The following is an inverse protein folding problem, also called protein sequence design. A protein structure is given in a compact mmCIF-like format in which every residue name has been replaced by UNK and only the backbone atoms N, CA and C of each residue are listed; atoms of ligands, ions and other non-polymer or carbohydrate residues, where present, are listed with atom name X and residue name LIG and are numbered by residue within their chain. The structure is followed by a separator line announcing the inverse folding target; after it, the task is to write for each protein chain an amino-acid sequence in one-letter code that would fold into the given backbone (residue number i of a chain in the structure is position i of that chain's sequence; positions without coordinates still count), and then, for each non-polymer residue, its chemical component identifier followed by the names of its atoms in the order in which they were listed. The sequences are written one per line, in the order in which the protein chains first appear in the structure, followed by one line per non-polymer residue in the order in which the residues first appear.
data_IF_853642397364
#
_entry.id   IF_853642397364
#
_cell.length_a   1.000
_cell.length_b   1.000
_cell.length_c   1.000
_cell.angle_alpha   90.00
_cell.angle_beta   90.00
_cell.angle_gamma   90.00
#
_symmetry.space_group_name_H-M   'P 1'
#
loop_
_entity.id
_entity.type
_entity.pdbx_description
1 polymer ?
#
# COMPACT_ATOMS: atom_id res chain seq x y z
N UNK A 1 -4.49 24.17 -17.91
CA UNK A 1 -5.92 24.25 -18.22
C UNK A 1 -5.66 25.28 -19.25
N UNK A 2 -5.56 26.25 -19.59
CA UNK A 2 -5.25 27.24 -20.44
C UNK A 2 -5.54 26.44 -22.33
N UNK A 3 -4.14 25.37 -21.99
CA UNK A 3 -4.05 24.40 -23.34
C UNK A 3 -5.52 23.40 -23.20
N UNK A 4 -6.37 22.93 -22.29
CA UNK A 4 -7.13 22.22 -22.41
C UNK A 4 -8.67 23.15 -23.15
N UNK A 5 -8.97 24.40 -22.69
CA UNK A 5 -9.66 25.43 -23.22
C UNK A 5 -9.42 25.42 -24.52
N UNK A 6 -8.37 25.41 -25.33
CA UNK A 6 -7.66 25.94 -26.39
C UNK A 6 -8.33 24.86 -27.20
N UNK A 7 -7.68 23.76 -26.78
CA UNK A 7 -8.16 21.93 -27.86
C UNK A 7 -9.52 22.13 -28.02
N UNK A 8 -10.23 22.22 -26.46
CA UNK A 8 -11.85 22.36 -27.01
C UNK A 8 -12.42 23.11 -27.64
N UNK A 9 -12.21 24.56 -27.77
CA UNK A 9 -12.40 25.49 -28.56
C UNK A 9 -12.46 25.12 -30.21
N UNK A 10 -10.59 24.74 -30.49
CA UNK A 10 -10.40 24.77 -31.74
C UNK A 10 -10.93 23.19 -32.56
N UNK A 11 -11.44 22.63 -31.38
CA UNK A 11 -12.28 21.57 -31.37
C UNK A 11 -14.10 21.67 -32.31
N UNK A 12 -14.41 22.62 -31.27
CA UNK A 12 -15.81 23.10 -31.66
C UNK A 12 -15.88 24.33 -32.74
N UNK A 13 -15.13 24.64 -32.97
CA UNK A 13 -14.99 26.24 -33.65
C UNK A 13 -14.83 24.93 -35.35
N UNK A 14 -13.95 23.88 -35.50
CA UNK A 14 -13.88 22.87 -36.33
C UNK A 14 -15.32 22.32 -36.86
N UNK A 15 -15.40 21.45 -35.73
CA UNK A 15 -16.91 20.70 -35.98
C UNK A 15 -17.93 21.58 -36.16
N UNK A 16 -18.07 22.46 -35.99
CA UNK A 16 -19.29 23.33 -36.45
C UNK A 16 -19.27 24.05 -37.85
N UNK A 17 -18.17 23.60 -38.40
CA UNK A 17 -18.13 24.30 -39.57
C UNK A 17 -17.96 23.35 -40.82
N UNK A 18 -19.07 23.10 -41.27
CA UNK A 18 -18.85 21.89 -41.85
C UNK A 18 -18.03 21.74 -43.45
N UNK A 19 -17.56 22.70 -43.73
CA UNK A 19 -16.43 22.72 -44.79
C UNK A 19 -14.98 22.53 -44.05
N UNK A 20 -14.96 22.74 -43.09
CA UNK A 20 -13.67 22.74 -42.35
C UNK A 20 -14.05 21.12 -41.64
N UNK A 21 -14.65 21.01 -41.03
CA UNK A 21 -15.22 19.31 -40.41
C UNK A 21 -15.03 18.62 -42.10
N UNK A 22 -15.36 18.47 -43.16
CA UNK A 22 -15.10 17.62 -44.32
C UNK A 22 -13.97 17.79 -44.86
N UNK A 23 -12.87 18.74 -44.92
CA UNK A 23 -11.71 18.73 -45.23
C UNK A 23 -11.05 17.80 -43.82
N UNK A 24 -11.05 17.76 -42.56
CA UNK A 24 -10.41 17.34 -41.65
C UNK A 24 -10.94 15.64 -41.87
N UNK A 25 -12.41 15.47 -41.99
CA UNK A 25 -12.74 13.95 -41.95
C UNK A 25 -12.09 13.18 -43.43
N UNK A 26 -11.55 14.10 -44.30
CA UNK A 26 -11.18 13.58 -45.32
C UNK A 26 -9.24 13.41 -45.20
N UNK A 27 -9.00 14.17 -44.21
CA UNK A 27 -7.63 14.21 -43.76
C UNK A 27 -7.04 12.19 -43.33
N UNK A 28 -8.19 12.70 -41.99
CA UNK A 28 -8.54 11.42 -41.14
C UNK A 28 -8.68 10.11 -42.29
N UNK A 29 -9.40 10.11 -43.39
CA UNK A 29 -9.42 8.71 -44.08
C UNK A 29 -8.10 8.66 -45.39
N UNK A 30 -7.61 9.64 -45.82
CA UNK A 30 -6.46 9.20 -46.31
C UNK A 30 -5.03 9.09 -45.23
N UNK A 31 -5.16 9.36 -44.07
CA UNK A 31 -3.99 8.71 -43.05
C UNK A 31 -4.33 7.08 -42.41
N UNK A 32 -6.06 6.48 -42.89
CA UNK A 32 -5.90 5.47 -42.43
C UNK A 32 -6.67 5.49 -40.82
N UNK A 33 -6.90 6.61 -40.45
CA UNK A 33 -7.01 7.11 -39.04
C UNK A 33 -5.71 6.42 -37.94
N UNK A 34 -4.88 5.82 -38.54
CA UNK A 34 -3.83 5.39 -37.74
C UNK A 34 -2.86 6.23 -36.45
N UNK A 35 -2.99 7.72 -37.07
CA UNK A 35 -1.64 8.67 -36.45
C UNK A 35 -2.70 10.13 -36.29
N UNK A 36 -2.38 10.61 -35.36
CA UNK A 36 -2.86 12.05 -34.95
C UNK A 36 -1.69 12.79 -34.43
N UNK A 37 -0.28 13.43 -35.37
CA UNK A 37 0.25 14.67 -34.87
C UNK A 37 0.10 15.38 -33.86
N UNK A 38 0.23 15.63 -32.99
CA UNK A 38 -0.49 16.65 -31.97
C UNK A 38 1.13 17.74 -31.06
N UNK A 39 0.90 18.80 -31.43
CA UNK A 39 1.88 19.67 -30.95
C UNK A 39 2.54 19.85 -29.76
N UNK A 40 3.75 19.35 -29.80
CA UNK A 40 3.97 19.60 -28.29
C UNK A 40 3.53 20.06 -26.89
N UNK A 41 2.89 21.45 -27.62
CA UNK A 41 2.45 22.61 -27.12
C UNK A 41 1.19 22.35 -26.18
N UNK A 42 0.51 21.95 -27.30
CA UNK A 42 -0.57 21.28 -27.04
C UNK A 42 -1.22 19.78 -26.25
N UNK A 43 -0.33 18.87 -26.30
CA UNK A 43 -0.37 17.52 -25.63
C UNK A 43 -0.43 17.43 -24.52
N UNK A 44 -0.37 18.51 -23.06
CA UNK A 44 -0.94 18.39 -21.94
C UNK A 44 -2.05 18.38 -21.93
N UNK A 45 -3.22 19.04 -23.04
CA UNK A 45 -4.61 19.38 -22.95
C UNK A 45 -5.19 17.61 -23.75
N UNK A 46 -4.35 17.37 -25.07
CA UNK A 46 -4.19 16.07 -25.08
C UNK A 46 -4.74 14.93 -24.27
N UNK A 47 -3.44 15.04 -23.28
CA UNK A 47 -3.23 13.96 -22.42
C UNK A 47 -4.69 13.88 -20.89
N UNK A 48 -5.02 15.45 -21.19
CA UNK A 48 -6.00 15.42 -19.84
C UNK A 48 -7.70 15.21 -20.75
N UNK A 49 -7.68 15.50 -22.06
CA UNK A 49 -8.84 14.58 -22.10
C UNK A 49 -8.87 13.23 -22.66
N UNK A 50 -7.66 12.67 -22.71
CA UNK A 50 -7.20 11.09 -22.80
C UNK A 50 -8.03 11.03 -21.47
N UNK A 51 -7.49 11.19 -20.15
CA UNK A 51 -7.85 11.76 -18.79
C UNK A 51 -8.96 11.21 -18.75
N UNK A 52 -10.23 11.97 -19.37
CA UNK A 52 -10.87 12.19 -19.28
C UNK A 52 -12.29 11.48 -19.95
N UNK A 53 -11.45 10.81 -20.86
CA UNK A 53 -11.97 9.62 -21.34
C UNK A 53 -11.99 8.34 -20.85
N UNK A 54 -10.83 8.77 -19.81
CA UNK A 54 -10.66 6.90 -18.93
C UNK A 54 -9.37 6.23 -19.74
N UNK A 55 -8.95 7.05 -20.12
CA UNK A 55 -7.81 6.01 -21.08
C UNK A 55 -6.60 6.33 -20.23
N UNK A 56 -6.29 5.79 -19.23
CA UNK A 56 -5.08 6.38 -17.78
C UNK A 56 -4.33 5.65 -19.16
N UNK A 57 -4.04 4.31 -19.58
CA UNK A 57 -2.85 3.82 -19.98
C UNK A 57 -2.39 4.39 -21.28
N UNK A 58 -2.98 4.94 -22.15
CA UNK A 58 -2.65 5.70 -23.07
C UNK A 58 -1.96 7.09 -22.93
N UNK A 59 -2.92 7.77 -21.96
CA UNK A 59 -1.80 8.95 -20.70
C UNK A 59 -0.02 8.28 -20.42
N UNK A 60 -0.26 7.30 -19.94
CA UNK A 60 0.93 6.25 -19.49
C UNK A 60 2.04 6.16 -20.47
N UNK A 61 1.40 6.03 -21.53
CA UNK A 61 2.30 5.59 -22.39
C UNK A 61 2.57 6.24 -23.50
N UNK A 62 1.96 7.77 -23.75
CA UNK A 62 2.05 8.71 -24.35
C UNK A 62 3.01 9.80 -23.25
N UNK A 63 2.89 9.86 -22.03
CA UNK A 63 3.59 11.12 -21.52
C UNK A 63 5.03 10.56 -21.12
N UNK A 64 5.05 8.94 -20.91
CA UNK A 64 6.37 8.71 -20.41
C UNK A 64 7.83 8.95 -21.94
N UNK A 65 7.04 8.47 -22.80
CA UNK A 65 7.43 8.34 -24.34
C UNK A 65 7.87 10.51 -24.30
N UNK A 66 6.90 10.91 -24.19
CA UNK A 66 7.10 12.34 -24.56
C UNK A 66 8.35 13.14 -23.15
N UNK A 67 8.12 12.35 -21.78
CA UNK A 67 9.63 13.02 -21.00
C UNK A 67 10.66 12.39 -21.44
N UNK A 68 10.64 11.01 -21.79
CA UNK A 68 12.25 10.54 -22.22
C UNK A 68 12.70 11.34 -22.90
N UNK A 69 12.17 12.18 -23.94
CA UNK A 69 12.56 12.64 -25.44
C UNK A 69 13.26 14.29 -25.08
N UNK A 70 12.47 14.75 -23.77
CA UNK A 70 13.06 15.96 -23.22
C UNK A 70 13.34 16.32 -22.16
N UNK A 71 14.61 16.79 -21.90
CA UNK A 71 15.18 17.79 -21.08
C UNK A 71 14.69 19.59 -21.23
N UNK A 72 13.86 19.86 -20.08
CA UNK A 72 13.19 21.44 -20.26
C UNK A 72 12.68 21.91 -20.95
N UNK A 73 11.15 21.34 -21.52
CA UNK A 73 10.25 22.10 -21.64
C UNK A 73 9.28 23.39 -21.09
N UNK A 74 8.38 23.70 -21.87
CA UNK A 74 7.69 24.66 -21.10
C UNK A 74 6.29 23.65 -20.23
N UNK A 75 6.14 22.44 -21.29
CA UNK A 75 5.01 21.58 -21.03
C UNK A 75 5.12 20.71 -19.67
N UNK A 76 6.32 20.66 -19.25
CA UNK A 76 7.40 19.49 -18.62
C UNK A 76 6.44 19.09 -17.55
N UNK A 77 6.04 19.95 -16.54
CA UNK A 77 5.41 19.93 -15.47
C UNK A 77 4.14 19.38 -15.89
N UNK A 78 3.61 20.06 -16.64
CA UNK A 78 1.85 19.20 -16.81
C UNK A 78 1.84 18.23 -17.53
N UNK A 79 2.89 17.52 -18.26
CA UNK A 79 2.37 16.21 -18.59
C UNK A 79 3.06 15.51 -17.45
N UNK A 80 4.08 15.66 -16.41
CA UNK A 80 4.57 15.26 -15.49
C UNK A 80 3.32 14.68 -14.45
N UNK A 81 2.30 16.10 -14.57
CA UNK A 81 1.29 16.01 -13.60
C UNK A 81 0.28 15.37 -14.28
N UNK A 82 0.16 15.17 -15.58
CA UNK A 82 -0.77 13.91 -15.94
C UNK A 82 -0.83 12.95 -16.24
N UNK A 83 0.58 12.54 -16.22
CA UNK A 83 1.50 10.96 -16.01
C UNK A 83 0.81 10.27 -14.21
N UNK A 84 1.05 11.23 -13.67
CA UNK A 84 0.78 10.81 -12.06
C UNK A 84 -0.11 10.80 -12.04
N UNK A 85 -1.38 11.95 -12.37
CA UNK A 85 -2.63 11.40 -12.49
C UNK A 85 -3.27 10.11 -12.91
N UNK A 86 -2.18 9.65 -13.94
CA UNK A 86 -2.78 8.69 -14.75
C UNK A 86 -2.68 7.12 -13.82
N UNK A 87 -1.45 7.51 -13.18
CA UNK A 87 -1.17 6.31 -12.38
C UNK A 87 -2.05 6.05 -11.11
N UNK A 88 -2.49 6.99 -10.83
CA UNK A 88 -3.56 7.08 -9.65
C UNK A 88 -4.79 7.00 -10.04
N UNK A 89 -5.12 6.67 -11.11
CA UNK A 89 -6.36 6.49 -11.90
C UNK A 89 -5.92 4.72 -11.74
N UNK A 90 -5.29 4.32 -12.18
CA UNK A 90 -4.74 2.64 -12.56
C UNK A 90 -4.66 1.83 -11.20
N UNK A 91 -4.31 2.85 -10.74
CA UNK A 91 -4.04 2.05 -9.04
C UNK A 91 -5.52 2.11 -7.73
N UNK A 92 -6.20 3.04 -8.36
CA UNK A 92 -7.96 3.50 -8.11
C UNK A 92 -8.25 1.61 -8.50
N UNK A 93 -8.35 1.66 -9.82
CA UNK A 93 -9.07 1.27 -10.38
C UNK A 93 -8.32 -0.74 -10.21
N UNK A 94 -6.83 -0.77 -9.78
CA UNK A 94 -6.93 -1.99 -9.30
C UNK A 94 -7.01 -1.95 -7.99
N UNK A 95 -7.13 -0.88 -6.74
CA UNK A 95 -7.68 -1.75 -5.56
C UNK A 95 -9.33 -1.29 -5.98
N UNK A 96 -9.80 -1.52 -6.85
CA UNK A 96 -11.23 -1.19 -6.93
C UNK A 96 -11.80 -2.56 -7.21
N UNK A 97 -11.10 -3.51 -7.76
CA UNK A 97 -10.98 -4.97 -8.19
C UNK A 97 -11.59 -5.81 -7.70
N UNK A 98 -11.89 -6.87 -7.93
CA UNK A 98 -12.64 -8.12 -7.17
C UNK A 98 -11.99 -9.26 -7.60
N UNK A 99 -11.04 -9.70 -6.58
CA UNK A 99 -10.50 -9.31 -5.36
C UNK A 99 -9.62 -8.23 -6.15
N UNK A 100 -10.37 -7.01 -5.04
CA UNK A 100 -9.21 -5.78 -4.57
C UNK A 100 -7.46 -6.43 -4.63
N UNK A 101 -6.63 -5.79 -5.64
CA UNK A 101 -5.50 -5.55 -5.97
C UNK A 101 -4.23 -4.83 -5.65
N UNK A 102 -4.36 -4.71 -4.36
CA UNK A 102 -4.00 -3.52 -3.19
C UNK A 102 -2.37 -3.58 -3.16
N UNK A 103 -1.44 -4.10 -3.93
CA UNK A 103 -0.15 -3.89 -3.79
C UNK A 103 -0.05 -3.56 -5.50
N UNK A 104 -0.41 -4.08 -6.39
CA UNK A 104 -0.32 -3.16 -7.76
C UNK A 104 -1.52 -1.66 -8.10
N UNK A 105 -1.80 -1.59 -6.95
CA UNK A 105 -2.20 -0.29 -6.47
C UNK A 105 -1.23 0.76 -5.97
N UNK A 106 -0.94 0.48 -5.20
CA UNK A 106 0.39 1.03 -4.33
C UNK A 106 1.47 1.25 -4.94
N UNK A 107 2.11 -0.17 -5.59
CA UNK A 107 3.18 -0.05 -7.01
C UNK A 107 2.45 1.19 -7.73
N UNK A 108 1.67 1.31 -8.32
CA UNK A 108 1.59 2.62 -9.06
C UNK A 108 1.02 4.05 -8.05
N UNK A 109 1.00 4.06 -7.41
CA UNK A 109 1.07 4.85 -6.62
C UNK A 109 2.23 5.70 -6.20
N UNK A 110 3.24 4.64 -6.32
CA UNK A 110 4.67 4.84 -5.67
C UNK A 110 5.20 5.25 -7.04
N UNK A 111 4.70 4.77 -8.39
CA UNK A 111 5.11 5.63 -9.74
C UNK A 111 4.53 6.73 -10.21
N UNK A 112 3.42 7.47 -9.32
CA UNK A 112 3.00 8.88 -9.48
C UNK A 112 3.51 9.75 -8.76
N UNK A 113 4.34 9.20 -7.77
CA UNK A 113 5.52 10.03 -6.76
C UNK A 113 6.84 10.11 -7.04
N UNK A 114 6.68 9.33 -7.96
CA UNK A 114 8.51 9.66 -8.61
C UNK A 114 8.69 10.19 -9.60
N UNK A 115 7.27 9.89 -10.68
CA UNK A 115 7.06 11.30 -11.28
C UNK A 115 7.02 12.57 -10.81
N UNK A 116 6.14 12.61 -9.87
CA UNK A 116 6.13 14.07 -9.43
C UNK A 116 7.33 14.57 -8.66
N UNK A 117 8.26 14.11 -8.16
CA UNK A 117 9.23 14.27 -7.24
C UNK A 117 10.77 14.64 -8.10
N UNK A 118 10.67 13.71 -9.69
CA UNK A 118 11.69 13.49 -10.50
C UNK A 118 11.33 14.58 -11.39
N UNK A 119 10.16 15.07 -11.90
CA UNK A 119 10.06 16.06 -12.80
C UNK A 119 9.71 17.64 -12.30
N UNK A 120 9.90 17.63 -10.79
CA UNK A 120 9.65 19.06 -10.04
C UNK A 120 8.30 19.49 -9.98
N UNK A 121 8.09 18.52 -8.90
CA UNK A 121 6.49 18.40 -8.07
C UNK A 121 5.78 19.58 -8.30
N UNK A 122 4.82 19.64 -9.52
CA UNK A 122 3.83 20.22 -9.91
C UNK A 122 2.76 21.44 -8.83
N UNK A 123 2.38 20.03 -8.57
CA UNK A 123 1.46 19.66 -7.17
C UNK A 123 2.21 19.20 -5.59
N UNK A 124 2.64 20.20 -5.00
CA UNK A 124 2.97 19.56 -3.82
C UNK A 124 1.57 18.90 -2.61
N UNK A 125 0.74 19.86 -2.94
CA UNK A 125 -0.51 19.04 -2.37
C UNK A 125 -0.94 17.40 -2.90
N UNK A 126 -1.12 17.37 -3.82
CA UNK A 126 -0.96 16.21 -4.80
C UNK A 126 -0.27 14.71 -3.87
N UNK A 127 1.07 15.47 -3.82
CA UNK A 127 2.03 14.54 -3.29
C UNK A 127 2.23 13.69 -2.05
N UNK A 128 1.64 15.22 -1.02
CA UNK A 128 1.54 14.79 0.44
C UNK A 128 0.03 13.48 0.32
N UNK A 129 -0.90 13.89 -0.39
CA UNK A 129 -1.82 13.15 -0.81
C UNK A 129 -1.92 11.47 -1.09
N UNK A 130 -0.41 11.61 -1.75
CA UNK A 130 -0.25 9.95 -2.47
C UNK A 130 0.41 9.42 -1.35
N UNK A 131 1.21 10.07 -0.77
CA UNK A 131 2.33 9.99 0.36
C UNK A 131 1.58 9.06 1.76
N UNK A 132 0.52 10.16 1.96
CA UNK A 132 -0.81 9.39 3.01
C UNK A 132 -1.44 8.32 2.74
N UNK A 133 -1.78 8.39 1.66
CA UNK A 133 -2.77 6.85 1.36
C UNK A 133 -1.78 5.95 0.88
N UNK A 134 -0.57 5.74 0.66
CA UNK A 134 0.12 4.91 0.61
C UNK A 134 0.89 4.35 1.93
N UNK A 135 0.88 5.52 3.41
CA UNK A 135 1.09 4.80 4.56
C UNK A 135 -0.01 4.62 5.09
N UNK A 136 -1.64 4.88 4.93
CA UNK A 136 -2.32 4.03 5.05
C UNK A 136 -3.13 2.81 4.54
N UNK A 137 -2.40 2.43 3.13
CA UNK A 137 -2.53 1.78 2.35
C UNK A 137 -1.42 0.39 3.18
N UNK A 138 -0.27 0.89 3.68
CA UNK A 138 0.86 -0.21 3.85
C UNK A 138 0.48 -1.42 4.61
N UNK A 139 -0.38 -1.37 5.44
CA UNK A 139 -0.90 -2.76 6.53
C UNK A 139 -1.84 -3.90 5.23
N UNK A 140 -2.48 -2.94 4.29
CA UNK A 140 -3.46 -3.65 3.69
C UNK A 140 -2.49 -4.66 2.42
N UNK A 141 -1.30 -3.75 1.97
CA UNK A 141 -0.49 -4.41 1.17
C UNK A 141 0.20 -5.41 1.86
N UNK A 142 0.84 -5.47 3.21
CA UNK A 142 1.38 -6.67 3.92
C UNK A 142 0.57 -7.76 4.00
N UNK A 143 -0.91 -7.31 4.02
CA UNK A 143 -1.41 -8.75 4.38
C UNK A 143 -2.26 -9.44 2.92
N UNK A 144 -1.92 -8.92 1.49
CA UNK A 144 -2.38 -9.37 0.77
C UNK A 144 -1.09 -10.28 0.32
N UNK A 145 0.01 -9.74 0.34
CA UNK A 145 1.36 -10.01 0.45
C UNK A 145 1.29 -11.60 1.67
N UNK A 146 0.90 -11.48 2.31
CA UNK A 146 1.11 -12.92 3.59
C UNK A 146 -0.30 -13.11 3.48
N UNK A 147 -1.14 -13.19 2.21
CA UNK A 147 -2.44 -14.15 2.09
C UNK A 147 -1.89 -15.04 0.64
N UNK A 148 -0.93 -15.01 -0.25
CA UNK A 148 -0.66 -15.79 -0.97
C UNK A 148 -0.29 -16.81 -0.85
N UNK A 149 -0.30 -18.13 -1.24
CA UNK A 149 0.37 -19.89 -0.82
C UNK A 149 1.81 -19.41 -0.25
N UNK A 150 1.58 -20.60 0.65
CA UNK A 150 3.23 -20.65 1.06
C UNK A 150 4.17 -21.74 0.34
N UNK A 151 4.28 -20.91 -0.92
CA UNK A 151 5.40 -21.79 -2.24
C UNK A 151 6.19 -21.05 -2.63
N UNK A 152 7.58 -21.95 -2.75
CA UNK A 152 9.04 -21.18 -3.49
C UNK A 152 8.67 -19.92 -4.00
N UNK A 153 7.59 -20.18 -5.00
CA UNK A 153 7.83 -18.45 -6.14
C UNK A 153 7.29 -17.46 -5.04
N UNK A 154 6.47 -17.55 -3.78
CA UNK A 154 6.31 -16.91 -2.96
C UNK A 154 7.11 -16.04 -1.53
N UNK A 155 7.73 -16.74 -1.52
CA UNK A 155 8.64 -17.08 -0.39
C UNK A 155 9.04 -15.53 0.18
N UNK A 156 9.80 -15.12 -1.22
CA UNK A 156 10.61 -14.12 -0.90
C UNK A 156 9.19 -12.64 -0.56
N UNK A 157 8.17 -12.17 -1.36
CA UNK A 157 6.80 -12.06 -1.36
C UNK A 157 6.88 -11.56 0.16
N UNK A 158 6.67 -13.02 0.90
CA UNK A 158 6.02 -13.50 1.99
C UNK A 158 7.32 -12.73 3.31
N UNK A 159 8.54 -13.15 2.99
CA UNK A 159 9.02 -12.75 3.76
C UNK A 159 9.66 -11.18 4.07
N UNK A 160 9.32 -10.52 2.95
CA UNK A 160 9.43 -8.92 2.78
C UNK A 160 7.96 -8.53 3.72
N UNK A 161 6.70 -9.01 3.44
CA UNK A 161 5.99 -8.65 4.06
C UNK A 161 5.21 -9.25 5.49
N UNK A 162 6.03 -9.96 6.23
CA UNK A 162 6.23 -9.96 7.48
C UNK A 162 7.60 -9.39 8.21
N UNK A 163 8.53 -8.79 7.12
CA UNK A 163 9.48 -7.90 7.83
C UNK A 163 8.77 -6.69 8.05
N UNK A 164 7.73 -6.08 6.64
CA UNK A 164 7.05 -4.88 6.97
C UNK A 164 6.02 -5.04 8.27
N UNK A 165 5.35 -6.28 8.27
CA UNK A 165 4.59 -6.24 9.62
C UNK A 165 5.52 -6.41 10.88
N UNK A 166 6.89 -6.76 11.26
CA UNK A 166 7.50 -6.67 12.24
C UNK A 166 7.79 -5.06 12.19
N UNK A 167 7.89 -4.50 11.28
CA UNK A 167 8.14 -2.93 11.28
C UNK A 167 7.17 -2.02 12.04
N UNK A 168 5.59 -2.66 11.49
CA UNK A 168 4.66 -2.02 12.10
C UNK A 168 4.16 -2.26 13.23
N UNK A 169 4.63 -3.63 14.27
CA UNK A 169 4.26 -3.85 15.02
C UNK A 169 5.39 -3.50 16.18
N UNK A 170 6.23 -3.13 16.19
CA UNK A 170 7.33 -3.37 17.00
C UNK A 170 7.82 -1.80 17.15
N UNK A 171 6.73 -0.83 16.47
CA UNK A 171 7.30 0.51 16.76
C UNK A 171 7.14 0.89 18.42
N UNK A 172 7.55 1.44 19.09
CA UNK A 172 7.30 2.10 20.24
C UNK A 172 6.16 2.83 20.45
N UNK A 173 5.53 2.18 21.65
CA UNK A 173 4.28 2.59 21.72
C UNK A 173 3.89 2.86 23.75
N UNK A 174 3.30 4.71 23.50
CA UNK A 174 3.14 5.05 24.96
C UNK A 174 2.63 3.84 25.76
N UNK A 175 2.31 3.63 27.20
CA UNK A 175 2.08 2.55 27.30
C UNK A 175 0.41 3.51 27.95
N UNK A 176 0.42 4.46 27.78
CA UNK A 176 -0.49 5.62 28.39
C UNK A 176 -1.44 5.86 26.97
N UNK A 177 -1.23 5.64 25.76
CA UNK A 177 -1.76 5.80 24.50
C UNK A 177 -2.85 4.24 24.19
N UNK A 178 -3.40 4.48 24.88
CA UNK A 178 -4.70 2.99 24.20
C UNK A 178 -5.13 3.03 23.21
N UNK A 179 -5.38 3.91 22.67
CA UNK A 179 -5.36 3.67 20.64
C UNK A 179 -4.63 2.65 20.09
N UNK A 180 -3.42 3.38 20.32
CA UNK A 180 -2.13 2.87 19.63
C UNK A 180 -1.94 1.56 19.94
N UNK A 181 -2.22 1.09 21.10
CA UNK A 181 -2.19 -0.34 21.38
C UNK A 181 -3.48 -1.34 21.04
N UNK A 182 -4.41 -0.53 21.33
CA UNK A 182 -5.29 -1.33 20.55
C UNK A 182 -5.74 -1.64 18.67
N UNK A 183 -4.66 -0.80 18.02
CA UNK A 183 -4.44 -0.98 16.89
C UNK A 183 -3.64 -1.87 16.65
N UNK A 184 -2.78 -1.56 17.34
CA UNK A 184 -1.40 -3.18 17.64
C UNK A 184 -2.39 -4.57 17.70
N UNK A 185 -3.11 -4.39 18.85
CA UNK A 185 -3.82 -5.72 18.89
C UNK A 185 -4.38 -6.24 17.77
N UNK A 186 -5.48 -5.24 17.37
CA UNK A 186 -5.98 -5.40 16.03
C UNK A 186 -5.04 -5.43 14.59
N UNK A 187 -4.00 -5.52 14.58
CA UNK A 187 -3.36 -5.97 13.33
C UNK A 187 -2.89 -6.90 13.32
N UNK A 188 -2.11 -7.43 15.20
CA UNK A 188 -1.96 -8.92 15.28
C UNK A 188 -3.23 -9.80 14.79
N UNK A 189 -4.13 -9.42 15.45
CA UNK A 189 -5.11 -10.76 14.86
C UNK A 189 -5.48 -10.79 13.66
N UNK A 190 -5.51 -9.42 12.88
CA UNK A 190 -5.57 -9.43 11.48
C UNK A 190 -4.40 -10.29 10.72
N UNK A 191 -3.63 -10.51 11.11
CA UNK A 191 -2.14 -10.85 10.80
C UNK A 191 -2.12 -12.44 10.68
N UNK A 192 -2.59 -12.99 12.18
CA UNK A 192 -2.33 -14.50 12.70
C UNK A 192 -3.60 -14.91 11.55
N UNK A 193 -4.16 -14.79 10.66
CA UNK A 193 -5.55 -15.00 9.69
C UNK A 193 -4.31 -15.72 8.73
N UNK A 194 -3.41 -14.72 8.17
CA UNK A 194 -2.47 -15.02 7.10
C UNK A 194 -1.01 -15.78 7.39
N UNK A 195 -0.82 -15.86 8.61
CA UNK A 195 0.61 -16.31 9.11
C UNK A 195 0.76 -17.80 8.54
N UNK A 196 1.57 -18.25 8.51
CA UNK A 196 1.72 -19.57 8.41
C UNK A 196 2.22 -20.31 10.65
N UNK A 197 2.20 -21.56 10.53
CA UNK A 197 2.78 -21.37 12.07
C UNK A 197 4.39 -21.07 12.52
N UNK A 198 5.39 -20.98 11.42
CA UNK A 198 7.03 -20.62 11.02
C UNK A 198 6.52 -19.23 11.21
N UNK A 199 5.93 -18.50 10.55
CA UNK A 199 6.25 -17.37 10.28
C UNK A 199 5.45 -16.43 11.50
N UNK A 200 4.57 -17.53 12.55
CA UNK A 200 3.87 -16.81 13.35
C UNK A 200 5.34 -16.53 14.67
N UNK A 201 5.34 -17.94 14.74
CA UNK A 201 6.62 -18.76 15.61
C UNK A 201 8.26 -17.30 15.00
N UNK A 202 8.45 -17.13 14.28
CA UNK A 202 9.78 -15.75 13.44
C UNK A 202 9.29 -14.65 14.23
N UNK A 203 7.66 -14.08 13.93
CA UNK A 203 7.20 -12.83 14.43
C UNK A 203 7.79 -12.49 16.13
N UNK A 204 7.45 -13.65 16.86
CA UNK A 204 7.39 -13.41 18.10
C UNK A 204 9.08 -13.46 19.01
N UNK A 205 9.99 -14.52 17.83
CA UNK A 205 11.17 -14.83 18.25
C UNK A 205 11.99 -13.88 18.06
N UNK A 206 12.18 -12.89 17.17
CA UNK A 206 12.51 -11.64 16.88
C UNK A 206 11.91 -10.15 17.80
N UNK A 207 11.03 -10.46 18.68
CA UNK A 207 10.11 -9.27 19.01
C UNK A 207 11.60 -8.61 19.94
N UNK A 208 11.67 -7.63 19.77
CA UNK A 208 12.00 -6.47 21.44
C UNK A 208 12.27 -6.63 22.24
N UNK A 209 10.88 -7.18 22.82
CA UNK A 209 10.25 -7.60 24.05
C UNK A 209 9.49 -8.51 24.22
N UNK A 210 9.44 -9.70 25.03
CA UNK A 210 8.58 -10.67 25.24
C UNK A 210 7.38 -9.95 25.68
N UNK A 211 6.25 -10.73 24.96
CA UNK A 211 4.90 -10.28 25.42
C UNK A 211 4.83 -10.77 26.93
N UNK A 212 4.44 -10.30 27.30
CA UNK A 212 3.15 -10.39 29.12
C UNK A 212 1.85 -10.42 28.96
N UNK A 213 1.26 -9.95 27.57
CA UNK A 213 0.02 -10.82 27.45
C UNK A 213 -0.47 -12.50 27.35
N UNK A 214 -1.32 -12.77 28.02
CA UNK A 214 -2.21 -14.10 28.15
C UNK A 214 -2.38 -14.52 26.81
N UNK A 215 -2.97 -14.29 25.89
CA UNK A 215 -3.85 -14.26 25.19
C UNK A 215 -2.51 -14.45 23.82
N UNK A 216 -1.45 -13.49 23.92
CA UNK A 216 -0.63 -13.80 22.92
C UNK A 216 0.54 -14.83 23.14
N UNK A 217 0.91 -14.99 24.69
CA UNK A 217 1.85 -16.18 25.12
C UNK A 217 1.00 -17.23 24.46
N UNK A 218 -0.68 -17.43 24.59
CA UNK A 218 -1.24 -18.81 24.02
C UNK A 218 -1.25 -18.46 22.48
N UNK A 219 -1.30 -17.87 22.06
CA UNK A 219 -0.72 -17.83 20.20
C UNK A 219 0.13 -17.82 20.18
N UNK A 220 1.31 -17.71 20.68
CA UNK A 220 2.74 -18.36 20.30
C UNK A 220 3.14 -19.40 20.79
N UNK A 221 2.47 -19.83 21.96
CA UNK A 221 2.54 -21.33 22.12
C UNK A 221 1.80 -22.57 21.39
N UNK A 222 0.74 -22.08 20.90
CA UNK A 222 -0.12 -22.88 19.53
C UNK A 222 0.45 -22.98 18.86
N UNK A 223 0.96 -21.86 18.10
CA UNK A 223 2.03 -21.91 16.92
C UNK A 223 3.30 -22.58 16.88
N UNK A 224 4.26 -22.61 17.99
CA UNK A 224 5.13 -23.44 18.26
C UNK A 224 4.72 -24.87 18.52
N UNK A 225 3.31 -24.88 18.82
CA UNK A 225 3.38 -26.66 19.33
C UNK A 225 3.09 -26.88 17.43
N UNK A 226 2.15 -26.14 16.90
CA UNK A 226 1.73 -26.75 15.47
C UNK A 226 3.43 -26.57 14.57
N UNK A 227 4.21 -25.90 14.99
CA UNK A 227 5.42 -25.61 13.93
C UNK A 227 6.24 -27.16 14.05
N UNK A 228 6.28 -27.22 15.59
CA UNK A 228 6.95 -28.72 16.01
C UNK A 228 6.40 -29.92 15.83
N UNK A 229 5.21 -29.44 15.32
CA UNK A 229 4.09 -30.97 14.49
C UNK A 229 4.96 -30.67 13.36
N UNK A 230 4.46 -29.74 12.53
CA UNK A 230 5.01 -30.14 10.78
C UNK A 230 5.98 -30.39 10.60
N UNK A 231 7.16 -29.77 11.43
CA UNK A 231 8.61 -29.82 11.05
C UNK A 231 8.96 -31.20 11.98
N UNK A 232 8.13 -32.06 12.84
CA UNK A 232 8.81 -33.05 13.64
C UNK A 232 9.69 -33.05 13.94
N UNK A 233 9.58 -31.76 14.75
CA UNK A 233 10.62 -31.02 15.90
C UNK A 233 10.28 -30.92 16.98
N UNK A 234 10.17 -32.32 17.87
CA UNK A 234 9.40 -32.08 19.36
C UNK A 234 10.34 -31.22 20.20
N UNK A 235 11.35 -30.58 19.94
CA UNK A 235 12.15 -29.38 20.77
C UNK A 235 10.98 -28.29 20.77
N UNK A 236 10.81 -28.27 19.73
CA UNK A 236 9.88 -27.02 19.59
C UNK A 236 8.85 -26.86 20.70
N UNK A 237 8.11 -27.89 21.03
CA UNK A 237 7.08 -28.26 21.56
C UNK A 237 7.73 -28.30 23.30
N UNK A 238 8.85 -28.14 23.79
CA UNK A 238 9.21 -28.11 24.78
C UNK A 238 9.33 -26.79 24.98
N UNK A 239 9.71 -25.92 24.54
CA UNK A 239 9.94 -24.40 24.62
C UNK A 239 8.72 -23.63 25.16
N UNK A 240 7.56 -24.20 24.25
CA UNK A 240 5.89 -23.86 25.40
C UNK A 240 5.77 -23.88 26.31
N UNK A 241 6.58 -25.27 27.26
CA UNK A 241 6.48 -25.10 28.89
C UNK A 241 7.20 -24.46 29.61
N UNK A 242 8.06 -23.27 28.65
CA UNK A 242 9.01 -22.36 29.30
C UNK A 242 8.04 -21.13 29.54
N UNK A 243 7.11 -20.59 28.32
CA UNK A 243 7.01 -19.57 28.00
C UNK A 243 5.35 -19.50 29.12
N UNK A 244 4.51 -20.75 29.31
CA UNK A 244 4.15 -19.96 30.78
C UNK A 244 4.54 -19.72 31.85
N UNK A 245 4.05 -18.57 33.12
CA UNK A 245 4.41 -18.28 33.74
C UNK A 245 4.26 -19.14 34.79
N UNK A 246 5.58 -19.65 35.51
CA UNK A 246 5.70 -20.78 36.51
C UNK A 246 4.85 -20.42 38.07
N UNK A 247 3.80 -21.21 38.33
CA UNK A 247 2.98 -21.11 38.65
C UNK A 247 3.11 -20.58 40.01
N UNK A 248 4.51 -20.28 40.56
CA UNK A 248 4.91 -19.49 41.56
C UNK A 248 5.03 -18.19 42.17
N UNK A 249 4.67 -17.48 40.65
CA UNK A 249 4.78 -16.17 40.89
C UNK A 249 3.07 -15.85 40.72
N UNK A 250 2.06 -16.71 40.54
CA UNK A 250 0.98 -15.98 41.39
C UNK A 250 0.45 -16.26 42.46
N UNK A 251 1.43 -17.11 43.40
CA UNK A 251 1.21 -16.36 45.09
C UNK A 251 1.40 -15.31 45.67
N UNK A 252 1.93 -14.34 44.94
CA UNK A 252 2.70 -13.39 45.68
C UNK A 252 1.81 -12.28 45.72
N UNK A 253 0.86 -12.38 44.75
CA UNK A 253 -0.32 -10.94 45.19
C UNK A 253 -1.35 -11.32 45.65
N UNK A 254 -1.70 -12.47 46.59
CA UNK A 254 -2.80 -12.57 47.47
C UNK A 254 -2.31 -12.61 48.84
N UNK A 255 -1.83 -11.98 49.95
CA UNK A 255 -1.50 -12.31 50.40
C UNK A 255 -1.52 -10.53 51.89
N UNK A 256 -1.95 -9.13 51.32
CA UNK A 256 -1.69 -8.03 52.08
C UNK A 256 -3.36 -7.95 52.72
N UNK A 257 -4.40 -8.86 53.41
CA UNK A 257 -5.19 -8.16 54.66
C UNK A 257 -4.40 -7.52 55.41
N UNK A 258 -4.63 -6.79 56.23
CA UNK A 258 -4.20 -5.88 57.59
C UNK A 258 -4.42 -6.43 59.25
N UNK A 259 -3.15 -7.00 59.21
CA UNK A 259 -3.17 -7.59 61.17
C UNK A 259 -4.16 -6.81 62.14
N UNK A 260 -5.40 -7.50 62.64
CA UNK A 260 -5.69 -6.94 63.54
C UNK A 260 -5.37 -7.70 64.89
N UNK A 261 -4.26 -7.23 65.59
CA UNK A 261 -4.04 -8.18 67.06
C UNK A 261 -4.97 -7.48 68.34
N UNK A 262 -4.86 -8.98 68.69
CA UNK A 262 -5.99 -9.21 69.61
C UNK A 262 -5.54 -7.96 71.03
N UNK A 263 -6.61 -7.78 71.57
CA UNK A 263 -6.54 -7.21 73.08
C UNK A 263 -7.87 -7.86 74.13
N UNK A 264 -7.35 -9.06 74.38
CA UNK A 264 -8.13 -9.54 75.82
C UNK A 264 -6.47 -9.86 76.83
N UNK A 265 -6.54 -8.84 77.80
CA UNK A 265 -6.31 -8.85 79.51
C UNK A 265 -7.03 -7.21 79.96
#
# INVERSE_FOLDING_TARGET
MASRVLILRTACDLITDPEKKGQYDELLEADNGERIEIPRKELPGALALLQEAGDAEAVVEIAEAALSQAENSECQADIALSLALAHCDLGREAMAATPPRITEGCDSLDCALHVLRHNGSPNPELELIIDRTLAEMAPACVFELLALPDSTSNKQLREQALNGLKDMLWVPIDPRDEAARADRKALLVQASRHLTCHEQVSLYTEAPQFTTDPEELYEVALALVAAGFVSREPALVKVTSLASPSPRQLRCDRGAGPAVEDCLS
#
